data_IF_830875685791
#
_entry.id   IF_830875685791
#
_cell.length_a   1.000
_cell.length_b   1.000
_cell.length_c   1.000
_cell.angle_alpha   90.00
_cell.angle_beta   90.00
_cell.angle_gamma   90.00
#
_symmetry.space_group_name_H-M   'P 1'
#
loop_
_entity.id
_entity.type
_entity.pdbx_description
1 polymer ?
#
# COMPACT_ATOMS: atom_id res chain seq x y z
N UNK A 1 11.95 3.15 1.35
CA UNK A 1 11.57 2.53 2.75
C UNK A 1 11.20 3.09 3.50
N UNK A 2 11.62 4.96 3.16
CA UNK A 2 10.37 5.95 4.10
C UNK A 2 8.97 5.89 3.91
N UNK A 3 8.64 5.58 2.67
CA UNK A 3 7.45 6.38 2.38
C UNK A 3 6.24 5.25 2.64
N UNK A 4 6.52 4.63 3.43
CA UNK A 4 4.86 4.03 3.90
C UNK A 4 3.90 4.67 3.88
N UNK A 5 4.10 6.06 4.27
CA UNK A 5 3.43 7.16 4.57
C UNK A 5 2.54 6.91 3.39
N UNK A 6 3.62 7.77 1.96
CA UNK A 6 3.10 7.95 1.06
C UNK A 6 2.27 6.91 0.26
N UNK A 7 2.42 5.41 0.61
CA UNK A 7 1.75 4.58 0.17
C UNK A 7 0.47 4.27 0.60
N UNK A 8 0.60 4.43 2.00
CA UNK A 8 -1.02 4.61 3.07
C UNK A 8 -1.71 5.52 2.67
N UNK A 9 -1.43 6.57 2.27
CA UNK A 9 -2.32 7.88 1.95
C UNK A 9 -2.27 7.31 0.16
N UNK A 10 -1.65 7.72 -0.77
CA UNK A 10 -2.11 6.89 -1.62
C UNK A 10 -2.98 6.42 -2.07
N UNK A 11 -3.04 4.77 -1.21
CA UNK A 11 -3.75 3.59 -1.14
C UNK A 11 -5.03 3.84 -0.92
N UNK A 12 -5.07 4.74 0.64
CA UNK A 12 -6.85 4.97 1.07
C UNK A 12 -7.73 6.11 0.41
N UNK A 13 -6.52 7.25 -0.69
CA UNK A 13 -7.22 7.81 -1.53
C UNK A 13 -7.65 7.02 -2.49
N UNK A 14 -7.18 6.37 -3.28
CA UNK A 14 -7.56 5.63 -4.25
C UNK A 14 -8.84 4.27 -3.97
N UNK A 15 -8.76 4.26 -2.05
CA UNK A 15 -10.51 3.40 -2.05
C UNK A 15 -11.51 3.98 -1.77
N UNK A 16 -11.56 5.75 -1.52
CA UNK A 16 -12.31 6.61 -1.72
C UNK A 16 -13.02 6.64 -3.25
N UNK A 17 -11.81 6.17 -4.42
CA UNK A 17 -12.50 6.66 -5.84
C UNK A 17 -13.24 5.57 -6.23
N UNK A 18 -13.42 4.28 -5.70
CA UNK A 18 -13.95 3.03 -5.82
C UNK A 18 -15.33 3.25 -5.73
N UNK A 19 -16.15 2.54 -6.51
CA UNK A 19 -17.46 1.84 -6.67
C UNK A 19 -17.77 0.78 -5.33
N UNK A 20 -18.60 1.40 -4.72
CA UNK A 20 -18.93 0.71 -3.35
C UNK A 20 -18.92 -0.53 -3.12
N UNK A 21 -18.70 -1.64 -4.06
CA UNK A 21 -19.25 -2.80 -4.34
C UNK A 21 -17.28 -3.55 -4.24
N UNK A 22 -16.82 -2.56 -5.00
CA UNK A 22 -15.28 -3.01 -5.42
C UNK A 22 -14.43 -2.81 -4.19
N UNK A 23 -14.96 -1.21 -3.37
CA UNK A 23 -14.20 -1.12 -2.40
C UNK A 23 -14.82 -2.16 -0.95
N UNK A 24 -15.74 -2.57 -0.41
CA UNK A 24 -15.76 -3.89 0.00
C UNK A 24 -15.09 -4.90 -0.27
N UNK A 25 -14.76 -5.08 -1.54
CA UNK A 25 -14.33 -6.31 -2.33
C UNK A 25 -12.78 -6.36 -1.67
N UNK A 26 -12.29 -4.71 -1.77
CA UNK A 26 -10.67 -4.68 -1.37
C UNK A 26 -10.24 -4.22 0.16
N UNK A 27 -11.25 -3.84 0.80
CA UNK A 27 -10.95 -3.22 2.36
C UNK A 27 -12.02 -4.69 2.72
N UNK A 28 -11.85 -5.55 2.56
CA UNK A 28 -12.48 -6.56 3.54
C UNK A 28 -11.94 -6.51 4.87
N UNK A 29 -10.27 -6.78 4.68
CA UNK A 29 -9.95 -7.23 5.29
C UNK A 29 -8.59 -6.06 5.94
N UNK A 30 -8.58 -4.33 6.35
CA UNK A 30 -7.93 -3.71 6.38
C UNK A 30 -6.61 -3.70 6.83
N UNK A 31 -5.99 -4.77 8.09
CA UNK A 31 -4.72 -4.96 8.19
C UNK A 31 -3.94 -5.96 7.37
N UNK A 32 -5.09 -6.70 6.61
CA UNK A 32 -4.52 -7.28 5.52
C UNK A 32 -3.95 -6.05 4.14
N UNK A 33 -4.65 -5.08 4.02
CA UNK A 33 -4.61 -4.13 3.22
C UNK A 33 -3.73 -3.49 2.72
N UNK A 34 -3.25 -3.16 4.48
CA UNK A 34 -1.72 -1.91 4.83
C UNK A 34 -0.54 -2.43 4.45
N UNK A 35 -0.98 -3.98 4.91
CA UNK A 35 0.46 -4.77 5.06
C UNK A 35 0.74 -4.75 3.38
N UNK A 36 -0.57 -5.52 2.19
CA UNK A 36 0.10 -5.42 0.95
C UNK A 36 0.48 -3.72 0.53
N UNK A 37 -0.19 -2.70 1.14
CA UNK A 37 0.61 -1.46 0.98
C UNK A 37 2.30 -1.55 0.88
N UNK A 38 2.53 -2.17 1.88
CA UNK A 38 4.34 -2.37 1.74
C UNK A 38 4.77 -3.10 0.49
N UNK A 39 4.26 -3.66 -0.41
CA UNK A 39 4.36 -4.15 -1.28
C UNK A 39 5.70 -5.47 -1.10
N UNK A 40 6.76 -5.53 -1.93
CA UNK A 40 8.03 -6.11 -1.76
C UNK A 40 8.90 -5.81 -0.63
N UNK A 41 8.75 -4.76 -0.43
CA UNK A 41 9.54 -3.67 0.56
C UNK A 41 10.01 -4.13 1.58
N UNK A 42 9.21 -5.36 2.56
CA UNK A 42 9.67 -5.90 3.79
C UNK A 42 10.94 -6.96 2.72
N UNK A 43 11.25 -6.80 2.31
CA UNK A 43 12.30 -8.13 1.73
C UNK A 43 13.06 -7.29 1.40
N UNK A 44 13.62 -5.99 0.83
CA UNK A 44 14.63 -5.56 1.27
C UNK A 44 15.53 -5.43 2.36
N UNK A 45 14.80 -5.37 3.58
CA UNK A 45 15.74 -5.68 5.17
C UNK A 45 16.57 -6.78 4.93
N UNK A 46 16.57 -7.52 4.19
CA UNK A 46 17.50 -9.20 4.32
C UNK A 46 18.32 -8.55 3.10
N UNK A 47 19.88 -9.34 3.29
CA UNK A 47 20.90 -9.70 2.15
C UNK A 47 20.45 -10.86 1.47
N UNK A 48 19.80 -11.77 1.78
CA UNK A 48 19.30 -13.04 1.01
C UNK A 48 18.19 -12.89 0.39
N UNK A 49 17.23 -12.11 0.55
CA UNK A 49 15.95 -11.62 -0.15
C UNK A 49 15.93 -10.11 -0.85
N UNK A 50 16.72 -9.44 -0.18
CA UNK A 50 16.84 -8.26 -1.48
C UNK A 50 16.85 -8.10 -2.97
N UNK A 51 17.78 -8.88 -3.40
CA UNK A 51 17.36 -9.51 -4.90
C UNK A 51 15.92 -9.98 -5.23
N UNK A 52 15.57 -10.53 -4.77
CA UNK A 52 13.65 -10.84 -4.54
C UNK A 52 12.91 -9.98 -5.09
N UNK A 53 13.12 -9.10 -3.89
CA UNK A 53 12.38 -7.59 -4.15
C UNK A 53 12.85 -6.54 -5.17
N UNK A 54 14.32 -6.63 -5.06
CA UNK A 54 14.35 -5.50 -6.29
C UNK A 54 14.09 -6.40 -7.56
N UNK A 55 13.51 -7.44 -8.10
CA UNK A 55 13.05 -8.32 -9.00
C UNK A 55 11.53 -8.01 -9.38
N UNK A 56 11.01 -7.99 -7.96
CA UNK A 56 9.31 -8.08 -8.15
C UNK A 56 9.41 -6.56 -8.18
N UNK A 57 9.82 -5.28 -8.28
CA UNK A 57 9.31 -4.24 -8.14
C UNK A 57 9.93 -3.93 -9.71
N UNK A 58 10.83 -4.60 -10.26
CA UNK A 58 11.14 -4.91 -11.54
C UNK A 58 10.27 -4.89 -12.52
N UNK A 59 10.14 -6.39 -12.39
CA UNK A 59 9.24 -6.96 -12.86
C UNK A 59 7.55 -7.94 -12.82
N UNK A 60 6.65 -6.95 -11.68
CA UNK A 60 5.98 -7.07 -11.29
C UNK A 60 4.58 -7.58 -11.72
N UNK A 61 4.71 -6.65 -13.28
CA UNK A 61 3.23 -7.10 -14.16
C UNK A 61 3.74 -9.10 -14.59
N UNK A 62 4.30 -9.14 -14.78
CA UNK A 62 5.07 -10.35 -15.50
C UNK A 62 5.21 -11.87 -14.16
N UNK A 63 5.68 -11.28 -12.99
CA UNK A 63 6.17 -11.98 -11.86
C UNK A 63 4.29 -11.93 -10.34
N UNK A 64 4.32 -10.65 -10.47
CA UNK A 64 3.67 -10.81 -9.17
C UNK A 64 1.84 -10.46 -9.91
N UNK A 65 1.97 -9.64 -11.06
CA UNK A 65 0.38 -9.52 -11.12
C UNK A 65 -0.54 -10.52 -11.29
N UNK A 66 -0.10 -11.98 -12.08
CA UNK A 66 -0.83 -12.75 -12.31
C UNK A 66 -1.46 -13.77 -11.29
N UNK A 67 -0.55 -13.41 -9.76
CA UNK A 67 -0.73 -14.31 -8.90
C UNK A 67 -1.63 -13.35 -7.92
N UNK A 68 -1.24 -11.79 -7.74
CA UNK A 68 -2.12 -10.95 -7.20
C UNK A 68 -3.65 -11.11 -8.13
N UNK A 69 -3.89 -10.75 -9.69
CA UNK A 69 -5.09 -10.55 -10.14
C UNK A 69 -5.66 -12.44 -9.38
N UNK A 70 -4.89 -13.52 -9.23
CA UNK A 70 -6.05 -14.70 -9.00
C UNK A 70 -6.19 -14.55 -7.46
N UNK A 71 -5.84 -13.97 -6.55
CA UNK A 71 -6.16 -13.27 -5.03
C UNK A 71 -7.10 -12.44 -5.23
N UNK A 72 -7.20 -11.21 -5.85
CA UNK A 72 -8.22 -10.62 -5.77
C UNK A 72 -9.68 -11.02 -6.44
N UNK A 73 -9.38 -12.33 -7.74
CA UNK A 73 -10.65 -12.46 -8.20
C UNK A 73 -11.46 -13.85 -7.10
N UNK A 74 -10.40 -14.92 -6.30
CA UNK A 74 -10.39 -15.86 -6.37
C UNK A 74 -10.20 -16.36 -4.34
N UNK A 75 -9.59 -14.86 -4.13
CA UNK A 75 -9.00 -15.06 -2.72
C UNK A 75 -9.98 -15.01 -1.73
N UNK A 76 -9.62 -15.02 -0.24
CA UNK A 76 -10.06 -14.87 1.12
C UNK A 76 -10.18 -13.22 1.04
N UNK A 77 -11.33 -12.65 1.75
CA UNK A 77 -11.03 -11.25 2.21
C UNK A 77 -9.34 -10.64 2.82
N UNK A 78 -8.84 -11.26 3.44
CA UNK A 78 -7.28 -11.38 3.52
C UNK A 78 -6.35 -11.51 2.85
N UNK A 79 -6.83 -12.50 1.28
CA UNK A 79 -6.13 -12.49 0.24
C UNK A 79 -6.23 -11.01 -0.46
N UNK A 80 -7.31 -11.01 -1.02
CA UNK A 80 -8.03 -9.79 -1.82
C UNK A 80 -7.65 -8.65 -1.05
N UNK A 81 -7.42 -7.81 -0.04
CA UNK A 81 -7.41 -6.97 0.37
C UNK A 81 -6.03 -6.63 0.16
N UNK A 82 -4.97 -7.75 0.77
CA UNK A 82 -3.61 -7.51 0.76
C UNK A 82 -3.03 -7.57 -1.24
N UNK A 83 -3.94 -8.30 -2.19
CA UNK A 83 -3.48 -7.99 -3.56
C UNK A 83 -4.04 -6.71 -3.98
N UNK A 84 -4.95 -6.10 -3.21
CA UNK A 84 -5.02 -4.47 -3.54
C UNK A 84 -4.46 -3.93 -3.17
N UNK A 85 -3.96 -3.65 -2.06
CA UNK A 85 -2.37 -3.03 -1.45
C UNK A 85 -1.47 -3.33 -2.45
N UNK A 86 -0.79 -4.90 -2.32
CA UNK A 86 0.05 -4.46 -3.27
C UNK A 86 -0.24 -4.02 -4.63
N UNK A 87 -1.11 -4.20 -5.18
CA UNK A 87 -1.24 -4.12 -6.80
C UNK A 87 -1.17 -1.85 -6.72
N UNK A 88 -1.83 -1.48 -5.70
CA UNK A 88 -1.58 0.12 -5.40
C UNK A 88 -0.34 0.41 -5.21
N UNK A 89 0.72 -0.12 -4.19
CA UNK A 89 1.80 -0.20 -4.09
C UNK A 89 2.97 -0.16 -5.23
N UNK A 90 2.67 -0.89 -6.14
CA UNK A 90 3.35 -1.00 -7.70
C UNK A 90 3.06 -0.15 -8.29
N UNK A 91 1.53 0.84 -8.63
CA UNK A 91 1.02 1.39 -9.02
C UNK A 91 1.56 3.05 -8.88
N UNK A 92 1.92 3.43 -7.64
CA UNK A 92 2.40 3.98 -6.87
C UNK A 92 4.10 4.26 -7.53
N UNK A 93 5.17 3.15 -7.14
CA UNK A 93 6.28 3.08 -7.75
C UNK A 93 6.45 3.25 -8.90
N UNK A 94 5.64 2.63 -10.12
CA UNK A 94 5.67 3.20 -11.57
C UNK A 94 5.45 4.53 -11.99
N UNK A 95 4.73 5.32 -10.68
CA UNK A 95 4.58 6.56 -10.99
C UNK A 95 5.47 7.80 -10.56
N UNK A 96 6.44 7.12 -9.46
CA UNK A 96 7.02 8.08 -9.00
C UNK A 96 8.71 7.74 -8.89
N UNK A 97 9.11 6.61 -9.12
CA UNK A 97 9.82 6.51 -9.31
C UNK A 97 11.17 6.73 -10.05
N UNK A 98 10.58 6.45 -11.75
CA UNK A 98 10.79 7.35 -12.45
C UNK A 98 11.99 8.68 -12.65
N UNK A 99 11.14 9.42 -11.28
CA UNK A 99 11.37 10.65 -10.91
C UNK A 99 12.91 10.62 -10.35
N UNK A 100 12.45 9.60 -9.03
CA UNK A 100 13.63 9.80 -8.45
C UNK A 100 14.48 9.43 -8.95
N UNK A 101 14.70 8.53 -9.89
CA UNK A 101 16.20 7.95 -10.25
C UNK A 101 16.86 8.82 -11.24
N UNK A 102 15.80 9.99 -12.11
CA UNK A 102 16.64 10.96 -12.31
C UNK A 102 16.70 12.20 -11.81
N UNK A 103 16.46 12.51 -10.46
CA UNK A 103 16.94 13.45 -9.25
C UNK A 103 18.47 12.42 -8.74
N UNK A 104 18.36 11.15 -8.75
CA UNK A 104 19.94 10.81 -8.14
C UNK A 104 20.99 11.16 -9.18
N UNK A 105 20.54 10.79 -10.26
CA UNK A 105 21.65 10.79 -11.25
C UNK A 105 22.14 12.43 -11.24
N UNK A 106 21.16 13.32 -10.64
CA UNK A 106 21.31 14.51 -10.07
C UNK A 106 21.81 14.70 -8.83
N UNK A 107 22.48 13.97 -7.86
CA UNK A 107 23.10 13.76 -6.60
C UNK A 107 22.09 13.90 -5.64
N UNK A 108 20.50 13.85 -6.19
CA UNK A 108 20.15 13.83 -4.80
C UNK A 108 19.94 12.31 -4.09
N UNK A 109 19.38 11.58 -3.05
CA UNK A 109 19.42 10.68 -2.32
C UNK A 109 17.87 9.80 -2.78
N UNK A 110 17.95 8.42 -2.90
CA UNK A 110 16.39 8.13 -2.72
C UNK A 110 15.88 8.12 -1.91
N UNK A 111 17.06 7.60 -0.80
CA UNK A 111 16.07 7.66 0.66
C UNK A 111 15.75 9.10 1.06
N UNK A 112 16.30 10.08 1.20
CA UNK A 112 16.16 11.27 1.55
C UNK A 112 14.64 11.67 0.96
N UNK A 113 14.71 11.17 -0.39
CA UNK A 113 13.18 11.76 -1.54
C UNK A 113 11.91 11.20 -0.63
N UNK A 114 12.05 9.90 -0.52
CA UNK A 114 10.77 9.36 0.15
C UNK A 114 10.82 9.42 1.39
N UNK A 115 11.54 10.22 2.37
CA UNK A 115 11.34 10.97 3.55
C UNK A 115 11.04 12.07 3.43
N UNK A 116 11.13 12.88 2.51
CA UNK A 116 10.76 14.19 2.14
C UNK A 116 9.31 14.33 1.98
N UNK A 117 9.12 13.26 1.28
CA UNK A 117 8.07 13.16 0.52
C UNK A 117 6.83 12.89 1.85
N UNK A 118 7.35 11.99 2.84
CA UNK A 118 6.61 10.90 3.96
C UNK A 118 6.68 12.75 4.84
N UNK A 119 7.59 13.21 4.97
CA UNK A 119 7.02 14.54 6.30
C UNK A 119 6.04 15.74 5.44
N UNK A 120 6.50 15.48 4.19
CA UNK A 120 5.38 16.88 3.31
C UNK A 120 4.19 16.14 3.88
N UNK A 121 3.84 15.08 3.48
CA UNK A 121 2.43 14.50 4.15
C UNK A 121 1.98 14.55 5.32
N UNK A 122 2.82 14.38 6.26
CA UNK A 122 2.49 14.34 8.03
C UNK A 122 2.08 16.01 7.83
N UNK A 123 3.06 17.15 7.19
CA UNK A 123 2.90 18.47 7.82
C UNK A 123 1.55 19.04 7.30
N UNK A 124 1.18 18.11 6.02
CA UNK A 124 -0.21 18.60 5.43
C UNK A 124 -1.29 18.18 6.26
N UNK A 125 -1.27 16.95 6.70
CA UNK A 125 -2.47 16.17 8.10
C UNK A 125 -1.86 16.96 9.17
N UNK A 126 -1.19 17.59 9.28
CA UNK A 126 -0.98 18.26 10.81
C UNK A 126 -0.58 17.09 11.89
N UNK A 127 -0.02 16.19 11.25
CA UNK A 127 0.47 15.04 12.29
C UNK A 127 1.86 15.16 12.45
N UNK A 128 2.28 14.93 14.18
CA UNK A 128 3.16 15.42 14.56
C UNK A 128 4.39 14.09 14.58
N UNK A 129 3.91 12.81 14.32
CA UNK A 129 4.61 11.42 14.51
C UNK A 129 4.48 10.86 12.90
N UNK A 130 5.29 10.31 12.41
CA UNK A 130 4.77 9.09 11.33
C UNK A 130 3.91 7.94 12.00
N UNK A 131 2.68 7.51 11.16
CA UNK A 131 2.06 6.62 11.97
C UNK A 131 3.38 5.54 11.76
N UNK A 132 3.01 4.45 12.82
CA UNK A 132 4.15 3.13 13.25
C UNK A 132 3.38 2.29 11.88
N UNK A 133 4.59 1.51 11.44
CA UNK A 133 4.41 0.48 10.42
C UNK A 133 3.58 -0.40 11.12
N UNK A 134 2.37 -0.60 10.45
CA UNK A 134 1.04 -1.70 10.70
C UNK A 134 2.02 -3.09 10.58
N UNK A 135 1.67 -3.67 11.75
CA UNK A 135 2.01 -5.37 11.20
C UNK A 135 0.91 -6.43 11.70
N UNK A 136 -0.20 -5.13 12.34
CA UNK A 136 -1.50 -6.47 12.70
C UNK A 136 -2.27 -7.36 11.79
N UNK A 137 -2.35 -8.66 11.95
CA UNK A 137 -3.05 -9.22 10.76
C UNK A 137 -1.92 -9.88 9.91
N UNK A 138 -0.23 -9.95 10.35
CA UNK A 138 0.76 -10.20 9.37
C UNK A 138 0.97 -12.06 9.47
N UNK A 139 0.43 -12.43 10.37
CA UNK A 139 0.44 -14.52 9.82
C UNK A 139 -0.57 -14.69 9.44
N UNK A 140 -1.58 -14.40 8.56
CA UNK A 140 -2.57 -14.46 8.05
C UNK A 140 -1.95 -13.88 6.55
N UNK A 141 -1.33 -12.74 6.75
CA UNK A 141 -1.42 -12.05 5.12
C UNK A 141 -0.08 -12.58 5.14
N UNK A 142 1.22 -13.03 5.61
CA UNK A 142 2.71 -13.68 4.88
C UNK A 142 1.90 -14.96 4.61
N UNK A 143 0.95 -15.51 5.02
CA UNK A 143 0.53 -16.84 4.64
C UNK A 143 -0.12 -16.35 3.07
N UNK A 144 -1.04 -15.60 2.96
CA UNK A 144 -1.50 -15.06 2.05
C UNK A 144 -0.43 -14.87 0.60
N UNK A 145 0.22 -14.01 1.16
CA UNK A 145 1.82 -13.22 0.41
C UNK A 145 2.47 -14.33 0.18
N UNK A 146 2.90 -15.45 0.56
CA UNK A 146 3.37 -16.74 0.15
C UNK A 146 3.19 -17.54 -0.97
N UNK A 147 1.53 -17.48 -0.50
CA UNK A 147 0.88 -17.98 -1.92
C UNK A 147 0.70 -17.49 -3.42
N UNK A 148 0.70 -15.92 -3.27
CA UNK A 148 0.85 -14.84 -4.89
C UNK A 148 2.17 -14.55 -4.88
N UNK A 149 3.78 -14.80 -4.06
CA UNK A 149 5.08 -13.89 -4.09
C UNK A 149 5.81 -15.32 -4.35
N UNK A 150 5.42 -16.25 -5.52
CA UNK A 150 6.54 -17.49 -5.15
C UNK A 150 7.65 -17.09 -5.85
N UNK A 151 8.68 -17.69 -5.08
CA UNK A 151 9.05 -18.43 -4.41
C UNK A 151 9.25 -17.97 -2.95
N UNK A 152 8.75 -16.85 -2.71
CA UNK A 152 9.03 -16.26 -1.06
C UNK A 152 7.96 -16.95 -0.23
N UNK A 153 8.55 -17.62 1.06
CA UNK A 153 8.47 -18.19 2.11
C UNK A 153 7.57 -16.96 2.99
N UNK A 154 6.30 -17.30 3.68
CA UNK A 154 5.81 -16.97 4.78
C UNK A 154 6.96 -15.79 5.58
N UNK A 155 7.66 -16.98 6.32
CA UNK A 155 9.06 -16.50 7.20
C UNK A 155 9.96 -15.44 6.54
N UNK A 156 10.31 -15.46 5.61
CA UNK A 156 10.89 -14.10 4.61
C UNK A 156 10.21 -13.39 4.67
N UNK A 157 9.34 -12.85 4.36
CA UNK A 157 8.51 -11.64 4.61
C UNK A 157 7.90 -11.38 5.91
N UNK A 158 7.83 -12.08 6.70
CA UNK A 158 7.40 -11.84 8.32
C UNK A 158 8.68 -10.98 8.67
N UNK A 159 9.60 -11.80 8.84
CA UNK A 159 11.13 -11.10 8.95
C UNK A 159 11.87 -9.74 8.41
N UNK A 160 11.30 -9.92 7.15
CA UNK A 160 11.80 -8.65 6.78
C UNK A 160 10.53 -7.44 7.28
N UNK A 161 9.45 -7.43 7.39
CA UNK A 161 8.41 -7.21 7.92
C UNK A 161 8.54 -6.64 9.11
N UNK A 162 9.23 -7.18 10.12
CA UNK A 162 9.63 -6.77 11.37
C UNK A 162 10.97 -5.91 11.59
N UNK A 163 11.93 -6.58 10.54
CA UNK A 163 13.12 -5.63 10.10
C UNK A 163 12.15 -3.94 9.59
N UNK A 164 11.77 -3.75 8.56
CA UNK A 164 11.30 -2.47 8.21
C UNK A 164 10.37 -2.19 9.16
N UNK A 165 9.76 -2.73 10.20
CA UNK A 165 9.07 -1.89 11.30
C UNK A 165 9.78 -1.20 12.60
N UNK A 166 11.06 -1.84 12.64
CA UNK A 166 12.20 -1.49 13.43
C UNK A 166 12.51 0.24 13.37
N UNK A 167 13.44 -0.61 12.06
CA UNK A 167 14.15 0.44 11.25
C UNK A 167 13.11 2.03 11.04
N UNK A 168 11.97 1.75 11.05
CA UNK A 168 11.13 3.08 10.54
C UNK A 168 11.01 3.36 11.40
N UNK A 169 10.38 2.82 12.77
CA UNK A 169 10.10 3.19 13.80
C UNK A 169 11.29 3.92 14.68
N UNK A 170 12.45 3.97 14.25
CA UNK A 170 13.59 4.13 14.69
C UNK A 170 14.20 5.40 14.05
N UNK A 171 14.39 4.99 12.92
CA UNK A 171 14.53 6.45 11.99
C UNK A 171 14.00 6.91 11.29
N UNK A 172 12.69 6.81 10.95
CA UNK A 172 12.30 7.90 10.16
C UNK A 172 11.15 8.58 11.33
N UNK A 173 10.86 9.96 10.98
CA UNK A 173 9.88 10.48 11.66
C UNK A 173 9.90 12.48 11.96
N UNK A 174 9.35 12.86 12.40
CA UNK A 174 10.10 14.29 12.52
C UNK A 174 10.85 13.94 14.08
N UNK A 175 12.01 14.86 14.31
CA UNK A 175 12.89 14.77 15.32
C UNK A 175 14.04 13.74 15.08
N UNK A 176 13.58 12.91 13.86
CA UNK A 176 14.68 11.66 13.97
C UNK A 176 15.56 12.19 13.59
N UNK A 177 16.98 11.15 13.00
CA UNK A 177 18.24 11.49 12.60
C UNK A 177 17.86 11.86 11.30
N UNK A 178 17.14 10.64 10.44
CA UNK A 178 16.79 10.51 9.03
C UNK A 178 16.01 11.88 8.34
N UNK A 179 15.53 12.50 9.25
CA UNK A 179 15.23 13.79 8.71
C UNK A 179 15.53 14.86 8.98
N UNK A 180 16.22 14.87 9.63
CA UNK A 180 17.40 16.08 10.22
C UNK A 180 18.53 15.92 8.74
N UNK A 181 18.57 15.29 8.17
CA UNK A 181 19.37 14.79 6.83
C UNK A 181 18.34 15.08 5.67
N UNK A 182 17.10 15.30 5.63
CA UNK A 182 16.81 15.99 4.34
C UNK A 182 16.73 17.45 4.20
N UNK A 183 17.80 17.49 2.91
CA UNK A 183 18.10 19.20 2.30
C UNK A 183 16.81 19.69 1.57
N UNK A 184 17.07 21.07 1.91
CA UNK A 184 16.15 22.39 1.30
C UNK A 184 15.50 21.82 -0.45
N UNK A 185 16.74 21.51 -1.37
CA UNK A 185 16.49 20.59 -2.73
C UNK A 185 15.70 19.56 -2.63
N UNK A 186 15.56 18.20 -1.62
CA UNK A 186 14.51 17.27 -1.55
C UNK A 186 13.16 17.74 -0.88
N UNK A 187 13.29 18.83 -0.40
CA UNK A 187 11.63 19.31 0.29
C UNK A 187 10.94 19.79 -1.03
N UNK A 188 11.38 20.33 -2.21
CA UNK A 188 11.01 21.03 -3.30
C UNK A 188 10.82 19.81 -4.14
N UNK A 189 11.80 18.86 -3.84
CA UNK A 189 11.18 17.91 -5.30
C UNK A 189 10.24 16.76 -4.45
N UNK A 190 10.00 16.71 -3.37
CA UNK A 190 9.19 16.18 -2.50
C UNK A 190 7.86 16.64 -3.26
N UNK A 191 7.43 18.53 -3.02
CA UNK A 191 6.28 18.67 -3.19
C UNK A 191 5.96 18.26 -5.08
N UNK A 192 6.64 17.82 -5.94
CA UNK A 192 6.63 17.23 -7.18
C UNK A 192 6.18 16.02 -6.85
N UNK A 193 6.66 15.56 -6.15
CA UNK A 193 6.43 13.85 -6.19
C UNK A 193 4.89 13.62 -6.24
N UNK A 194 4.60 14.57 -4.76
CA UNK A 194 3.23 14.89 -3.77
C UNK A 194 2.26 14.89 -5.19
N UNK A 195 2.46 16.09 -6.21
CA UNK A 195 1.55 16.13 -7.50
C UNK A 195 0.88 15.32 -8.23
N UNK A 196 2.47 14.43 -8.50
CA UNK A 196 2.31 13.28 -9.47
C UNK A 196 1.51 12.17 -8.83
N UNK A 197 1.76 11.74 -7.23
CA UNK A 197 1.09 10.88 -6.68
C UNK A 197 -0.33 11.13 -6.90
N UNK A 198 -0.85 12.42 -6.44
CA UNK A 198 -2.41 13.05 -6.51
C UNK A 198 -2.96 13.20 -7.79
N UNK A 199 -1.99 13.25 -9.10
CA UNK A 199 -2.50 13.02 -10.42
C UNK A 199 -2.57 11.52 -10.57
N UNK A 200 -2.56 10.56 -9.74
CA UNK A 200 -2.64 8.81 -10.29
C UNK A 200 -3.69 8.14 -9.36
N UNK A 201 -3.98 9.29 -8.27
CA UNK A 201 -5.46 8.64 -8.20
C UNK A 201 -6.30 7.99 -8.48
N UNK A 202 -6.77 9.06 -9.65
CA UNK A 202 -7.86 8.36 -10.39
C UNK A 202 -6.98 7.27 -11.70
N UNK A 203 -6.18 7.60 -12.35
CA UNK A 203 -5.66 6.40 -12.93
C UNK A 203 -5.82 5.61 -12.24
N UNK A 204 -4.89 4.84 -10.95
CA UNK A 204 -4.63 3.86 -10.41
C UNK A 204 -6.10 3.09 -9.76
N UNK A 205 -7.14 3.58 -9.45
CA UNK A 205 -8.56 3.54 -9.29
C UNK A 205 -9.37 2.64 -10.23
N UNK A 206 -9.17 3.34 -11.58
CA UNK A 206 -9.62 2.96 -12.58
C UNK A 206 -8.64 1.44 -13.04
N UNK A 207 -7.42 1.61 -12.93
CA UNK A 207 -6.62 0.02 -13.41
C UNK A 207 -7.00 -0.82 -12.69
N UNK A 208 -6.80 -0.55 -10.76
CA UNK A 208 -7.52 -1.99 -10.30
C UNK A 208 -9.13 -1.68 -10.29
N UNK A 209 -9.93 -1.43 -10.80
CA UNK A 209 -11.07 -1.46 -11.28
C UNK A 209 -11.19 -2.38 -12.48
N UNK A 210 -10.44 -2.01 -13.38
CA UNK A 210 -9.71 -2.74 -14.52
C UNK A 210 -9.82 -4.15 -14.07
N UNK A 211 -8.78 -4.45 -13.24
CA UNK A 211 -8.24 -5.60 -13.09
C UNK A 211 -9.62 -6.92 -12.31
N UNK A 212 -10.11 -5.67 -11.69
CA UNK A 212 -11.48 -6.27 -10.27
C UNK A 212 -12.44 -6.66 -11.35
N UNK A 213 -13.29 -5.79 -12.66
CA UNK A 213 -14.03 -6.14 -13.02
C UNK A 213 -13.74 -7.04 -14.26
N UNK A 214 -12.58 -7.99 -14.73
CA UNK A 214 -12.47 -9.29 -14.89
C UNK A 214 -13.34 -10.25 -14.50
N UNK A 215 -13.51 -10.01 -13.04
CA UNK A 215 -14.53 -10.88 -12.18
C UNK A 215 -15.71 -10.81 -12.29
N UNK A 216 -16.14 -12.17 -13.06
CA UNK A 216 -17.90 -12.10 -13.15
C UNK A 216 -18.38 -12.19 -11.74
N UNK A 217 -19.57 -10.80 -12.35
CA UNK A 217 -20.15 -10.41 -11.26
C UNK A 217 -20.76 -11.46 -10.26
N UNK A 218 -20.24 -11.77 -9.55
CA UNK A 218 -21.07 -12.87 -8.35
C UNK A 218 -22.62 -12.27 -7.78
N UNK A 219 -23.35 -10.72 -8.47
CA UNK A 219 -24.42 -10.76 -8.74
C UNK A 219 -25.42 -11.50 -9.41
N UNK A 220 -24.98 -12.43 -9.73
CA UNK A 220 -25.71 -13.33 -10.28
C UNK A 220 -26.02 -14.98 -9.42
N UNK A 221 -25.70 -14.75 -8.17
CA UNK A 221 -25.85 -15.91 -7.17
C UNK A 221 -27.83 -15.35 -6.07
N UNK A 222 -28.51 -16.22 -6.27
CA UNK A 222 -29.95 -16.00 -5.82
C UNK A 222 -29.73 -15.74 -4.43
N UNK A 223 -28.75 -15.92 -3.91
CA UNK A 223 -28.48 -15.95 -2.25
C UNK A 223 -28.26 -14.19 -1.69
N UNK A 224 -28.32 -13.78 -2.26
CA UNK A 224 -27.64 -12.34 -2.08
C UNK A 224 -28.98 -11.67 -2.09
N UNK A 225 -29.87 -11.38 -3.03
CA UNK A 225 -31.25 -10.39 -3.02
C UNK A 225 -32.00 -10.91 -2.07
N UNK A 226 -31.71 -11.97 -0.97
CA UNK A 226 -32.86 -12.48 -0.07
C UNK A 226 -32.50 -11.56 1.45
N UNK A 227 -31.07 -11.35 0.64
CA UNK A 227 -29.87 -10.91 2.78
C UNK A 227 -30.46 -8.95 2.34
N UNK A 228 -30.53 -8.62 0.85
CA UNK A 228 -30.56 -7.06 0.67
C UNK A 228 -31.88 -6.30 1.69
N UNK A 229 -32.70 -7.56 0.95
CA UNK A 229 -33.99 -7.11 1.53
C UNK A 229 -34.76 -6.84 2.80
N UNK A 230 -33.98 -7.86 3.36
CA UNK A 230 -34.51 -7.90 5.06
C UNK A 230 -33.65 -6.96 5.95
N UNK A 231 -32.66 -5.90 5.56
CA UNK A 231 -31.77 -5.45 6.58
C UNK A 231 -31.60 -3.90 6.73
N UNK A 232 -32.58 -3.22 5.63
CA UNK A 232 -32.58 -1.44 5.62
C UNK A 232 -31.36 -0.62 5.52
N UNK A 233 -30.03 -0.97 6.28
CA UNK A 233 -28.87 -0.95 6.83
C UNK A 233 -27.89 -0.41 5.23
N UNK A 234 -26.75 0.78 5.65
CA UNK A 234 -26.02 1.42 4.46
C UNK A 234 -24.95 0.73 4.66
N UNK A 235 -24.49 0.27 3.70
CA UNK A 235 -23.59 -0.64 2.67
C UNK A 235 -21.95 -1.09 4.06
N UNK A 236 -21.79 -1.32 4.93
CA UNK A 236 -20.74 -1.58 5.54
C UNK A 236 -19.67 -0.84 5.35
N UNK A 237 -19.25 -0.68 3.90
CA UNK A 237 -18.01 -0.40 3.70
C UNK A 237 -18.36 1.53 3.78
N UNK A 238 -19.30 2.35 3.85
CA UNK A 238 -19.00 3.46 4.17
C UNK A 238 -18.59 4.08 5.45
N UNK A 239 -19.42 3.27 6.10
CA UNK A 239 -19.35 3.69 7.71
C UNK A 239 -18.09 3.34 7.83
N UNK A 240 -17.30 2.48 7.59
CA UNK A 240 -15.56 2.03 7.97
C UNK A 240 -14.55 3.04 7.56
N UNK A 241 -14.97 3.49 6.46
CA UNK A 241 -14.27 4.67 5.92
C UNK A 241 -14.33 6.13 6.93
N UNK A 242 -15.60 6.44 7.42
CA UNK A 242 -15.91 7.33 8.47
C UNK A 242 -15.14 6.95 8.87
N UNK A 243 -15.17 5.47 10.00
CA UNK A 243 -14.42 5.32 11.13
C UNK A 243 -12.84 5.59 10.75
N UNK A 244 -12.48 5.03 10.11
CA UNK A 244 -10.48 4.81 9.48
C UNK A 244 -10.18 6.76 9.90
N UNK A 245 -11.07 7.78 9.39
CA UNK A 245 -10.84 9.34 9.63
C UNK A 245 -10.77 9.78 10.61
N UNK A 246 -12.08 8.77 11.92
CA UNK A 246 -11.35 9.25 13.06
C UNK A 246 -10.75 8.46 13.88
N UNK A 247 -10.03 7.01 13.39
CA UNK A 247 -9.23 7.04 14.56
C UNK A 247 -8.11 7.78 14.75
N UNK A 248 -7.79 8.09 16.08
CA UNK A 248 -6.76 9.10 16.82
C UNK A 248 -5.20 8.48 16.44
N UNK A 249 -4.24 8.78 16.02
CA UNK A 249 -2.85 7.98 16.01
C UNK A 249 -2.95 7.47 16.78
N UNK A 250 -2.49 5.73 16.83
CA UNK A 250 -2.39 5.42 18.20
C UNK A 250 -1.31 6.02 18.91
N UNK A 251 -1.45 6.25 19.99
CA UNK A 251 -0.01 6.47 20.85
C UNK A 251 0.89 5.17 21.19
#
# INVERSE_FOLDING_TARGET
>A
MADHNAHTYFGLRVLEQLPADLLTHVSGDMPAFHLGLYGPDPLIFSLLTKHISDRLHKNWRTESLPGLTKALQKGSATARSFAGGYVLHQLLDDTVHPQIYQWMEEGSSHFRLEIALDLLLLEEKRQANSPKVRTEGKDRTALAAAGMLAPLGARAYLSGLWRMATLSNVFCGPGRPMSAGVRAKEKVQAKELRDRMEAQIAPAARDLEKILVQIPSQADSPRQELLLSRTGRRPAGQQRLADLRRMPAAE
#
